data_IF_500089991940
#
_entry.id   IF_500089991940
#
_cell.length_a   1.000
_cell.length_b   1.000
_cell.length_c   1.000
_cell.angle_alpha   90.00
_cell.angle_beta   90.00
_cell.angle_gamma   90.00
#
_symmetry.space_group_name_H-M   'P 1'
#
loop_
_entity.id
_entity.type
_entity.pdbx_description
1 polymer ?
#
# COMPACT_ATOMS: atom_id res chain seq x y z
N UNK A 1 0.28 4.67 12.92
CA UNK A 1 -0.83 4.57 12.28
C UNK A 1 -1.98 5.33 13.22
N UNK A 2 -2.87 6.38 12.15
CA UNK A 2 -3.62 7.32 12.88
C UNK A 2 -5.17 6.37 12.58
N UNK A 3 -6.07 6.79 13.99
CA UNK A 3 -6.92 5.77 13.66
C UNK A 3 -8.37 7.20 14.58
N UNK A 4 -9.20 7.28 13.20
CA UNK A 4 -10.23 7.76 13.73
C UNK A 4 -11.08 7.22 15.02
N UNK A 5 -11.38 8.17 15.82
CA UNK A 5 -12.42 7.20 17.20
C UNK A 5 -13.46 8.15 17.26
N UNK A 6 -14.62 7.90 16.43
CA UNK A 6 -16.15 8.61 17.22
C UNK A 6 -16.94 8.35 18.15
N UNK A 7 -16.55 9.35 19.54
CA UNK A 7 -17.27 9.25 20.64
C UNK A 7 -18.60 10.04 20.70
N UNK A 8 -19.51 10.29 21.70
CA UNK A 8 -20.23 11.07 21.40
C UNK A 8 -20.43 12.27 22.07
N UNK A 9 -19.01 12.54 22.38
CA UNK A 9 -18.77 14.19 22.15
C UNK A 9 -17.71 14.10 21.05
N UNK A 10 -18.07 13.92 19.60
CA UNK A 10 -17.09 14.09 18.23
C UNK A 10 -15.97 12.89 18.10
N UNK A 11 -15.25 13.13 16.91
CA UNK A 11 -14.34 12.50 16.19
C UNK A 11 -13.00 13.31 16.96
N UNK A 12 -11.79 12.12 17.49
CA UNK A 12 -11.06 12.57 18.16
C UNK A 12 -9.54 11.74 17.34
N UNK A 13 -8.70 12.36 16.59
CA UNK A 13 -7.55 12.00 15.97
C UNK A 13 -6.67 11.53 17.12
N UNK A 14 -6.76 9.79 17.21
CA UNK A 14 -5.25 9.67 18.36
C UNK A 14 -4.11 8.53 17.50
N UNK A 15 -3.05 9.17 17.58
CA UNK A 15 -2.03 8.39 17.23
C UNK A 15 -1.90 6.75 18.29
N UNK A 16 -2.10 5.53 17.26
CA UNK A 16 -2.27 4.30 18.44
C UNK A 16 -1.00 3.33 17.65
N UNK A 17 -0.33 2.24 18.36
CA UNK A 17 0.46 1.07 17.63
C UNK A 17 -0.27 0.67 17.01
N UNK A 18 0.28 -0.12 15.79
CA UNK A 18 -0.83 -0.69 14.63
C UNK A 18 -1.19 -2.27 15.49
N UNK A 19 -1.99 -2.48 15.34
CA UNK A 19 -3.33 -3.38 15.66
C UNK A 19 -2.55 -4.52 15.86
N UNK A 20 -1.80 -5.11 14.93
CA UNK A 20 -1.32 -6.72 14.72
C UNK A 20 0.36 -6.48 14.38
N UNK A 21 1.22 -7.23 14.73
CA UNK A 21 2.45 -7.74 14.70
C UNK A 21 2.71 -7.15 13.21
N UNK A 22 2.06 -8.18 12.39
CA UNK A 22 2.41 -8.10 10.72
C UNK A 22 2.29 -6.78 10.34
N UNK A 23 1.64 -5.64 11.05
CA UNK A 23 1.46 -4.16 10.26
C UNK A 23 2.84 -3.51 10.83
N UNK A 24 3.69 -3.65 11.82
CA UNK A 24 4.75 -3.39 12.10
C UNK A 24 5.94 -3.70 10.92
N UNK A 25 6.10 -2.89 9.96
CA UNK A 25 7.22 -3.34 9.20
C UNK A 25 7.93 -2.60 8.40
N UNK A 26 8.77 -2.92 7.86
CA UNK A 26 10.09 -1.73 6.88
C UNK A 26 9.51 -2.09 5.87
N UNK A 27 9.44 -1.18 4.68
CA UNK A 27 8.88 -1.03 3.19
C UNK A 27 10.06 -0.38 2.63
N UNK A 28 10.63 -0.94 1.86
CA UNK A 28 11.99 -0.23 1.34
C UNK A 28 11.42 0.57 0.03
N UNK A 29 12.04 2.05 0.06
CA UNK A 29 11.62 2.73 -1.01
C UNK A 29 12.49 2.83 -2.09
N UNK A 30 12.11 3.18 -3.26
CA UNK A 30 13.12 3.42 -4.37
C UNK A 30 13.70 5.10 -4.75
N UNK A 31 14.31 4.89 -5.51
CA UNK A 31 15.22 6.36 -5.00
C UNK A 31 14.23 7.31 -5.93
N UNK A 32 13.37 6.83 -6.74
CA UNK A 32 12.07 8.18 -7.32
C UNK A 32 11.44 8.42 -5.58
N UNK A 33 10.68 7.30 -4.78
CA UNK A 33 10.05 7.61 -3.58
C UNK A 33 10.84 8.73 -2.62
N UNK A 34 12.13 8.09 -2.90
CA UNK A 34 13.07 8.90 -1.67
C UNK A 34 13.61 10.23 -1.96
N UNK A 35 13.98 10.52 -3.52
CA UNK A 35 13.72 12.19 -3.58
C UNK A 35 12.70 12.63 -3.77
N UNK A 36 11.57 12.40 -4.10
CA UNK A 36 10.15 13.15 -3.54
C UNK A 36 10.25 13.44 -1.71
N UNK A 37 10.40 12.21 -1.13
CA UNK A 37 10.52 12.15 0.19
C UNK A 37 11.54 12.87 0.72
N UNK A 38 12.38 13.45 0.08
CA UNK A 38 13.53 14.25 0.61
C UNK A 38 13.24 15.84 0.39
N UNK A 39 12.22 15.85 -0.75
CA UNK A 39 11.92 17.24 -1.76
C UNK A 39 10.97 17.52 -0.26
N UNK A 40 9.80 17.00 0.14
CA UNK A 40 8.44 17.09 0.99
C UNK A 40 8.93 16.94 2.38
N UNK A 41 10.65 16.69 2.73
CA UNK A 41 10.62 16.68 4.05
C UNK A 41 10.99 18.54 4.65
N UNK A 42 10.02 18.75 5.79
CA UNK A 42 10.42 20.19 6.48
C UNK A 42 11.29 19.76 7.46
N UNK A 43 11.13 20.16 8.46
CA UNK A 43 11.71 19.82 9.84
C UNK A 43 11.85 18.94 10.43
N UNK A 44 12.99 18.28 11.05
CA UNK A 44 12.77 16.69 11.54
C UNK A 44 11.29 16.15 12.55
N UNK A 45 10.85 17.03 12.92
CA UNK A 45 9.23 16.46 13.45
C UNK A 45 8.58 16.75 13.05
N UNK A 46 8.40 16.86 11.55
CA UNK A 46 7.04 17.58 10.96
C UNK A 46 6.98 16.27 10.09
N UNK A 47 5.39 16.52 10.52
CA UNK A 47 4.68 14.87 9.23
C UNK A 47 5.14 15.08 7.63
N UNK A 48 5.26 14.33 7.04
CA UNK A 48 5.71 14.47 5.47
C UNK A 48 4.55 14.93 4.92
N UNK A 49 3.27 14.68 5.01
CA UNK A 49 2.09 15.19 3.82
C UNK A 49 1.13 16.24 4.47
N UNK A 50 2.29 17.06 5.67
CA UNK A 50 1.36 18.47 6.26
C UNK A 50 2.42 19.77 6.11
N UNK A 51 4.11 18.94 6.25
CA UNK A 51 5.01 19.72 6.80
C UNK A 51 4.68 20.50 8.37
N UNK A 52 4.11 19.58 9.19
CA UNK A 52 3.40 20.70 10.41
C UNK A 52 3.68 19.43 11.55
N UNK A 53 3.42 20.03 12.67
CA UNK A 53 3.31 19.34 14.13
C UNK A 53 2.59 18.25 14.33
N UNK A 54 1.61 18.55 13.24
CA UNK A 54 0.13 17.94 13.16
C UNK A 54 -0.22 16.92 11.92
N UNK A 55 -0.68 15.14 12.12
CA UNK A 55 -0.76 14.74 10.77
C UNK A 55 -2.08 15.29 10.30
N UNK A 56 -2.04 14.75 9.06
CA UNK A 56 -3.57 14.85 7.98
C UNK A 56 -4.32 13.93 8.46
N UNK A 57 -5.55 15.05 8.50
CA UNK A 57 -6.81 14.09 9.10
C UNK A 57 -7.19 12.87 7.85
N UNK A 58 -7.10 12.07 8.32
CA UNK A 58 -7.98 10.77 6.88
C UNK A 58 -8.83 11.04 6.49
N UNK A 59 -9.92 11.80 6.98
CA UNK A 59 -10.79 12.69 5.69
C UNK A 59 -11.13 13.77 5.00
N UNK A 60 -9.94 14.26 5.46
CA UNK A 60 -9.91 15.35 4.36
C UNK A 60 -8.35 15.17 3.38
N UNK A 61 -7.84 13.87 4.15
CA UNK A 61 -6.86 13.31 2.86
C UNK A 61 -8.02 12.44 1.44
N UNK A 62 -8.81 11.87 1.93
CA UNK A 62 -9.91 11.26 1.50
C UNK A 62 -11.05 11.76 0.41
N UNK A 63 -10.98 13.20 0.73
CA UNK A 63 -11.98 14.19 0.26
C UNK A 63 -11.01 14.61 -1.08
N UNK A 64 -9.63 15.27 -0.68
CA UNK A 64 -8.60 15.67 -1.48
C UNK A 64 -8.92 14.58 -2.97
N UNK A 65 -8.31 13.48 -2.30
CA UNK A 65 -8.54 12.45 -3.34
C UNK A 65 -9.05 11.98 -4.23
N UNK A 66 -10.59 12.05 -3.71
CA UNK A 66 -11.47 11.97 -4.69
C UNK A 66 -11.86 13.23 -5.50
N UNK A 67 -11.23 14.23 -5.27
CA UNK A 67 -11.23 15.49 -6.21
C UNK A 67 -10.07 15.62 -7.19
N UNK A 68 -9.06 15.07 -6.59
CA UNK A 68 -7.94 14.43 -7.76
C UNK A 68 -8.41 13.74 -9.20
N UNK A 69 -8.93 12.55 -8.15
CA UNK A 69 -9.89 11.48 -9.10
C UNK A 69 -11.66 12.38 -9.83
N UNK A 70 -12.21 13.28 -9.39
CA UNK A 70 -12.49 13.94 -10.48
C UNK A 70 -12.19 14.96 -11.16
N UNK A 71 -11.13 15.39 -11.16
CA UNK A 71 -10.48 16.95 -12.36
C UNK A 71 -9.39 15.74 -12.89
N UNK A 72 -8.84 14.47 -12.77
CA UNK A 72 -8.54 13.99 -13.96
C UNK A 72 -9.33 12.85 -14.51
N UNK A 73 -10.76 12.74 -14.31
CA UNK A 73 -11.68 12.05 -15.14
C UNK A 73 -11.65 11.08 -14.86
N UNK A 74 -11.42 10.41 -13.75
CA UNK A 74 -11.10 9.15 -13.39
C UNK A 74 -12.11 8.13 -12.78
N UNK A 75 -12.27 6.94 -12.87
CA UNK A 75 -13.65 6.14 -12.31
C UNK A 75 -13.37 6.20 -10.21
N UNK A 76 -14.37 7.10 -9.60
CA UNK A 76 -14.65 6.63 -8.19
C UNK A 76 -13.76 5.40 -7.82
N UNK A 77 -13.01 5.28 -7.45
CA UNK A 77 -12.42 4.38 -6.90
C UNK A 77 -12.49 4.70 -5.21
N UNK A 78 -11.96 3.63 -4.29
CA UNK A 78 -11.90 4.11 -3.01
C UNK A 78 -10.37 4.02 -2.37
N UNK A 79 -10.02 4.55 -1.83
CA UNK A 79 -8.52 4.76 -1.50
C UNK A 79 -7.66 3.77 -1.60
N UNK A 80 -8.48 2.35 -0.46
CA UNK A 80 -7.72 0.96 -0.68
C UNK A 80 -7.80 0.32 -1.80
N UNK A 81 -8.27 0.82 -3.11
CA UNK A 81 -7.84 0.39 -3.84
C UNK A 81 -6.40 0.97 -5.39
N UNK A 82 -5.90 2.06 -4.53
CA UNK A 82 -4.30 1.89 -4.47
C UNK A 82 -4.06 0.72 -4.10
N UNK A 83 -3.87 0.18 -2.93
CA UNK A 83 -3.19 -0.93 -2.24
C UNK A 83 -3.09 -2.05 -3.13
N UNK A 84 -4.71 -2.82 -3.50
CA UNK A 84 -4.62 -3.13 -4.92
C UNK A 84 -4.38 -3.03 -5.63
N UNK A 85 -3.98 -1.84 -6.57
CA UNK A 85 -3.35 -1.52 -8.07
C UNK A 85 -2.18 -2.09 -7.52
N UNK A 86 -1.13 -1.36 -6.85
CA UNK A 86 -0.06 -2.11 -6.37
C UNK A 86 0.47 -3.30 -6.41
N UNK A 87 -0.20 -4.10 -5.46
CA UNK A 87 -0.62 -5.41 -5.07
C UNK A 87 -0.23 -5.79 -6.65
N UNK A 88 -1.60 -5.53 -7.52
CA UNK A 88 -1.70 -6.25 -8.65
C UNK A 88 -0.35 -6.32 -9.36
N UNK A 89 0.40 -5.02 -9.59
CA UNK A 89 1.58 -4.97 -10.59
C UNK A 89 2.75 -5.46 -10.14
N UNK A 90 2.66 -4.89 -8.85
CA UNK A 90 4.04 -6.16 -8.13
C UNK A 90 3.70 -7.76 -9.02
N UNK A 91 2.76 -8.47 -8.44
CA UNK A 91 2.57 -9.18 -9.31
C UNK A 91 2.55 -9.50 -11.24
N UNK A 92 2.40 -9.06 -11.73
CA UNK A 92 2.24 -8.33 -12.92
C UNK A 92 4.01 -8.70 -13.44
N UNK A 93 5.05 -7.98 -12.07
CA UNK A 93 6.38 -7.66 -12.29
C UNK A 93 7.08 -9.10 -11.86
N UNK A 94 6.09 -9.97 -11.81
CA UNK A 94 7.25 -11.35 -11.05
C UNK A 94 7.22 -11.22 -9.44
N UNK A 95 6.87 -10.58 -8.70
CA UNK A 95 7.06 -10.10 -7.36
C UNK A 95 6.63 -11.29 -6.44
N UNK A 96 7.30 -11.76 -5.80
CA UNK A 96 6.87 -13.30 -4.85
C UNK A 96 5.95 -12.88 -3.82
N UNK A 97 4.70 -13.78 -3.41
CA UNK A 97 3.57 -13.64 -2.80
C UNK A 97 4.04 -13.49 -1.48
N UNK A 98 5.15 -14.24 -0.91
CA UNK A 98 6.04 -13.48 0.14
C UNK A 98 6.04 -12.51 0.91
N UNK A 99 6.91 -11.77 -0.34
CA UNK A 99 7.33 -10.83 0.18
C UNK A 99 6.42 -9.58 -0.33
N UNK A 100 5.89 -9.65 -1.40
CA UNK A 100 4.60 -9.19 -1.92
C UNK A 100 3.76 -8.63 -0.30
N UNK A 101 3.26 -9.94 0.27
CA UNK A 101 2.53 -10.36 1.19
C UNK A 101 2.88 -9.59 3.11
N UNK A 102 4.26 -9.38 2.78
CA UNK A 102 5.00 -8.42 4.09
C UNK A 102 5.19 -7.36 3.44
N UNK A 103 5.10 -7.20 2.85
CA UNK A 103 5.01 -5.47 2.67
C UNK A 103 3.72 -4.77 2.17
N UNK A 104 3.01 -5.80 2.36
CA UNK A 104 1.02 -5.47 2.48
C UNK A 104 1.05 -5.68 4.05
N UNK A 105 1.93 -6.39 4.80
CA UNK A 105 0.98 -6.57 6.04
C UNK A 105 0.45 -7.36 6.58
N UNK A 106 0.11 -8.26 5.59
CA UNK A 106 -1.12 -9.17 5.63
C UNK A 106 -0.11 -9.90 6.90
N UNK A 107 -0.85 -10.89 8.04
CA UNK A 107 -0.71 -11.99 8.83
C UNK A 107 -0.11 -13.17 8.51
N UNK A 108 -0.98 -13.55 7.06
CA UNK A 108 -0.87 -15.07 6.40
C UNK A 108 -0.44 -14.45 4.61
N UNK A 109 0.49 -15.23 4.19
CA UNK A 109 0.70 -15.46 2.79
C UNK A 109 -0.80 -15.67 2.32
N UNK A 110 -1.61 -16.44 2.35
CA UNK A 110 -2.87 -16.79 1.90
C UNK A 110 -3.90 -15.94 1.88
N UNK A 111 -4.07 -14.93 2.65
CA UNK A 111 -4.58 -13.32 1.98
C UNK A 111 -4.02 -12.98 0.47
N UNK A 112 -2.85 -12.67 0.64
CA UNK A 112 -1.97 -12.42 -0.57
C UNK A 112 -2.68 -13.20 -1.47
N UNK A 113 -2.60 -14.53 -1.67
CA UNK A 113 -3.01 -15.37 -2.74
C UNK A 113 -4.28 -15.47 -2.91
N UNK A 114 -5.11 -15.45 -2.48
CA UNK A 114 -6.71 -15.62 -2.32
C UNK A 114 -7.21 -14.52 -3.42
N UNK A 115 -6.30 -13.34 -3.07
CA UNK A 115 -6.73 -12.17 -3.72
C UNK A 115 -6.53 -11.98 -4.85
N UNK A 116 -5.23 -11.77 -5.13
CA UNK A 116 -4.44 -11.87 -6.31
C UNK A 116 -4.20 -12.37 -7.18
N UNK A 117 -3.96 -14.30 -6.72
CA UNK A 117 -4.00 -15.32 -7.64
C UNK A 117 -5.32 -16.15 -8.23
N UNK A 118 -4.97 -15.37 -9.27
CA UNK A 118 -6.06 -16.27 -10.64
C UNK A 118 -4.94 -16.68 -11.73
N UNK A 119 -4.58 -18.32 -10.83
CA UNK A 119 -3.22 -19.08 -11.87
C UNK A 119 -3.69 -18.75 -13.36
N UNK A 120 -3.15 -17.82 -13.99
CA UNK A 120 -3.47 -17.94 -15.45
C UNK A 120 -2.71 -18.97 -16.05
N UNK A 121 -3.13 -19.58 -16.90
CA UNK A 121 -2.69 -20.47 -17.63
C UNK A 121 -0.86 -20.57 -17.96
N UNK A 122 -0.95 -19.44 -18.58
CA UNK A 122 0.49 -18.27 -18.59
C UNK A 122 1.76 -18.50 -17.74
N UNK A 123 1.39 -18.71 -16.85
CA UNK A 123 2.05 -18.69 -15.81
C UNK A 123 2.81 -20.13 -15.14
N UNK A 124 1.25 -20.78 -15.18
CA UNK A 124 1.63 -22.39 -15.02
C UNK A 124 3.04 -23.22 -16.19
N UNK A 125 2.51 -22.53 -17.78
CA UNK A 125 3.03 -23.05 -18.72
C UNK A 125 4.53 -22.33 -18.78
N UNK A 126 4.68 -21.03 -18.31
CA UNK A 126 6.20 -20.38 -17.98
C UNK A 126 7.47 -21.03 -16.62
N UNK A 127 6.42 -21.49 -15.77
CA UNK A 127 7.05 -22.84 -15.11
C UNK A 127 7.73 -24.17 -15.62
N UNK A 128 6.15 -24.92 -15.95
CA UNK A 128 6.56 -26.03 -16.79
C UNK A 128 7.97 -25.56 -17.85
N UNK A 129 8.48 -24.57 -18.68
CA UNK A 129 9.22 -24.50 -19.76
C UNK A 129 10.83 -24.10 -19.08
N UNK A 130 10.60 -23.24 -17.84
CA UNK A 130 11.64 -22.84 -17.15
C UNK A 130 12.38 -24.57 -16.29
N UNK A 131 11.38 -25.43 -16.00
CA UNK A 131 12.00 -26.62 -15.73
C UNK A 131 12.62 -27.62 -16.97
N UNK A 132 12.02 -27.38 -17.82
CA UNK A 132 12.34 -28.21 -19.14
C UNK A 132 13.88 -27.30 -19.66
N UNK A 133 13.90 -25.85 -19.34
CA UNK A 133 15.11 -25.46 -19.87
C UNK A 133 16.75 -25.63 -18.55
N UNK A 134 16.08 -25.88 -17.51
CA UNK A 134 17.08 -26.46 -16.22
C UNK A 134 17.42 -28.35 -16.70
N UNK A 135 16.93 -28.69 -17.37
CA UNK A 135 17.38 -30.23 -18.10
C UNK A 135 17.70 -30.05 -19.73
N UNK A 136 18.33 -29.36 -19.52
CA UNK A 136 19.19 -29.27 -21.10
C UNK A 136 20.30 -28.81 -20.88
#
# INVERSE_FOLDING_TARGET
MIRTYTKEDGSHLSITPPKSRSSTRMIPLNTWIMHYAILLQGEEDNYVLTNRDKPIEPNKYRLYYNRVLKELDLPHLKFHALRHTFATRCIECGCDYKSLSELLGHSNVSITMNIYVHPQMELKRKCVELLCDYYK
#
